data_IF_154291514628
#
_entry.id   IF_154291514628
#
_cell.length_a   1.000
_cell.length_b   1.000
_cell.length_c   1.000
_cell.angle_alpha   90.00
_cell.angle_beta   90.00
_cell.angle_gamma   90.00
#
_symmetry.space_group_name_H-M   'P 1'
#
loop_
_entity.id
_entity.type
_entity.pdbx_description
1 polymer ?
#
# COMPACT_ATOMS: atom_id res chain seq x y z
N UNK A 1 16.92 8.66 -4.51
CA UNK A 1 15.41 9.55 -4.33
C UNK A 1 16.62 11.00 -3.70
N UNK A 2 15.34 11.99 -4.25
CA UNK A 2 16.06 13.42 -3.71
C UNK A 2 16.10 13.48 -2.24
N UNK A 3 15.01 13.00 -1.42
CA UNK A 3 14.92 13.38 -0.09
C UNK A 3 16.13 12.46 0.88
N UNK A 4 16.53 11.72 0.25
CA UNK A 4 17.27 10.36 0.77
C UNK A 4 18.98 11.05 0.75
N UNK A 5 19.23 11.62 -0.41
CA UNK A 5 19.95 11.82 -0.79
C UNK A 5 20.80 13.31 0.49
N UNK A 6 19.54 13.77 0.54
CA UNK A 6 19.74 14.85 1.69
C UNK A 6 19.84 14.53 2.87
N UNK A 7 19.74 13.18 3.29
CA UNK A 7 20.23 12.94 5.14
C UNK A 7 21.05 11.31 4.85
N UNK A 8 22.40 11.69 4.12
CA UNK A 8 22.89 10.11 3.72
C UNK A 8 23.40 9.62 5.15
N UNK A 9 23.39 9.74 6.34
CA UNK A 9 23.60 8.63 7.59
C UNK A 9 21.91 8.20 7.77
N UNK A 10 20.86 8.80 7.70
CA UNK A 10 19.85 8.47 8.28
C UNK A 10 19.36 7.36 7.28
N UNK A 11 18.77 5.89 8.05
CA UNK A 11 17.21 4.77 7.37
C UNK A 11 16.74 6.27 7.20
N UNK A 12 15.66 5.16 6.22
CA UNK A 12 14.15 5.56 6.16
C UNK A 12 13.73 4.29 6.68
N UNK A 13 12.26 4.60 6.98
CA UNK A 13 11.21 3.30 7.06
C UNK A 13 9.92 3.97 6.74
N UNK A 14 9.46 2.77 5.58
CA UNK A 14 8.31 3.35 5.11
C UNK A 14 6.88 2.40 5.99
N UNK A 15 6.40 3.55 6.56
CA UNK A 15 5.51 3.05 7.92
C UNK A 15 3.79 2.58 6.90
N UNK A 16 3.60 3.69 6.39
CA UNK A 16 2.24 3.46 5.75
C UNK A 16 2.34 3.35 4.30
N UNK A 17 2.96 2.23 3.62
CA UNK A 17 3.08 1.96 2.28
C UNK A 17 1.83 1.68 1.60
N UNK A 18 1.25 2.25 0.60
CA UNK A 18 0.09 1.86 0.12
C UNK A 18 -0.35 1.93 -1.30
N UNK A 19 -1.26 1.48 -2.11
CA UNK A 19 -2.09 2.04 -3.81
C UNK A 19 -3.36 1.57 -3.67
N UNK A 20 -3.79 2.46 -4.07
CA UNK A 20 -5.20 1.63 -4.25
C UNK A 20 -5.87 1.25 -4.98
N UNK A 21 -6.76 -0.08 -5.58
CA UNK A 21 -6.75 -1.13 -6.49
C UNK A 21 -8.10 -0.47 -6.98
N UNK A 22 -8.87 0.51 -6.61
CA UNK A 22 -10.17 1.13 -6.93
C UNK A 22 -10.62 1.92 -8.36
N UNK A 23 -10.93 1.77 -9.33
CA UNK A 23 -11.30 2.16 -10.63
C UNK A 23 -11.62 3.66 -10.73
N UNK A 24 -12.55 3.47 -9.73
CA UNK A 24 -12.70 5.39 -9.57
C UNK A 24 -11.99 6.40 -9.35
N UNK A 25 -10.72 5.36 -8.43
CA UNK A 25 -9.46 6.77 -8.93
C UNK A 25 -8.48 6.29 -9.77
N UNK A 26 -8.95 5.57 -11.03
CA UNK A 26 -7.83 5.40 -12.19
C UNK A 26 -6.71 3.89 -11.83
N UNK A 27 -7.42 3.98 -11.20
CA UNK A 27 -6.40 2.06 -10.54
C UNK A 27 -6.91 0.46 -10.92
N UNK A 28 -6.20 0.15 -10.90
CA UNK A 28 -6.39 -1.35 -10.69
C UNK A 28 -5.66 -2.38 -9.82
N UNK A 29 -6.50 -3.54 -9.62
CA UNK A 29 -5.78 -4.64 -8.98
C UNK A 29 -4.46 -5.13 -9.25
N UNK A 30 -4.10 -5.13 -10.63
CA UNK A 30 -3.26 -5.25 -11.22
C UNK A 30 -1.73 -4.03 -11.09
N UNK A 31 -2.43 -3.03 -11.01
CA UNK A 31 -1.43 -1.70 -11.03
C UNK A 31 -1.20 -1.59 -9.59
N UNK A 32 -1.94 -1.91 -8.46
CA UNK A 32 -1.71 -2.47 -7.29
C UNK A 32 -0.90 -3.56 -6.89
N UNK A 33 -0.66 -4.48 -7.58
CA UNK A 33 0.25 -6.07 -7.93
C UNK A 33 1.58 -5.51 -8.65
N UNK A 34 1.38 -4.63 -9.10
CA UNK A 34 2.30 -3.84 -10.03
C UNK A 34 3.57 -2.80 -8.65
N UNK A 35 2.95 -2.34 -8.53
CA UNK A 35 2.99 -1.65 -6.72
C UNK A 35 3.82 -2.12 -5.77
N UNK A 36 3.20 -3.32 -5.52
CA UNK A 36 3.83 -4.17 -4.42
C UNK A 36 5.09 -4.61 -5.07
N UNK A 37 5.08 -4.81 -6.27
CA UNK A 37 6.60 -5.74 -6.95
C UNK A 37 7.49 -4.42 -7.15
N UNK A 38 7.28 -3.45 -7.58
CA UNK A 38 8.25 -2.46 -7.25
C UNK A 38 8.82 -1.84 -6.13
N UNK A 39 7.46 -1.77 -5.11
CA UNK A 39 8.60 -1.11 -3.56
C UNK A 39 9.41 -2.69 -3.09
N UNK A 40 9.21 -3.84 -3.54
CA UNK A 40 10.39 -4.62 -3.48
C UNK A 40 11.54 -4.60 -3.79
N UNK A 41 11.47 -4.19 -5.18
CA UNK A 41 12.80 -3.96 -6.02
C UNK A 41 13.17 -2.58 -5.68
N UNK A 42 12.74 -1.64 -5.65
CA UNK A 42 12.70 -0.36 -4.74
C UNK A 42 13.90 -0.92 -3.29
N UNK A 43 13.47 -1.34 -2.34
CA UNK A 43 13.41 -1.77 -1.28
C UNK A 43 14.95 -2.73 -1.65
N UNK A 44 15.44 -4.03 -2.27
CA UNK A 44 16.23 -4.47 -2.77
C UNK A 44 17.67 -3.50 -3.42
N UNK A 45 17.26 -2.18 -4.21
CA UNK A 45 17.96 -1.61 -4.19
C UNK A 45 18.58 -0.77 -3.66
N UNK A 46 17.76 -0.44 -2.67
CA UNK A 46 17.81 0.35 -1.22
C UNK A 46 17.88 0.05 0.48
N UNK A 47 18.25 -1.05 0.28
CA UNK A 47 18.76 -2.32 1.45
C UNK A 47 19.33 -1.95 2.55
N UNK A 48 20.15 -0.74 2.31
CA UNK A 48 21.11 -0.37 3.08
C UNK A 48 20.50 0.76 4.04
N UNK A 49 19.34 1.20 3.49
CA UNK A 49 18.77 2.51 3.85
C UNK A 49 17.40 2.14 4.06
N UNK A 50 16.48 1.25 3.91
CA UNK A 50 15.29 1.12 3.47
C UNK A 50 15.31 0.32 4.26
N UNK A 51 15.03 0.02 6.07
CA UNK A 51 15.00 -0.90 7.13
C UNK A 51 13.70 -1.61 7.19
N UNK A 52 12.65 -0.76 7.21
CA UNK A 52 11.31 -1.26 7.38
C UNK A 52 9.89 -0.73 6.03
N UNK A 53 9.58 -1.85 5.67
CA UNK A 53 8.64 -1.39 4.44
C UNK A 53 7.23 -2.32 5.28
N UNK A 54 6.33 -1.24 5.82
CA UNK A 54 5.17 -1.77 6.20
C UNK A 54 3.74 -1.42 5.24
N UNK A 55 3.37 -1.69 4.80
CA UNK A 55 2.01 -2.03 3.85
C UNK A 55 0.80 -1.53 4.87
N UNK A 56 0.54 -0.48 4.31
CA UNK A 56 -0.86 0.46 5.29
C UNK A 56 -2.20 -0.74 6.14
N UNK A 57 -2.92 -1.63 4.75
CA UNK A 57 -3.62 -2.36 5.46
C UNK A 57 -3.94 -3.64 4.94
N UNK A 58 -4.25 -4.61 6.02
CA UNK A 58 -4.27 -5.94 5.14
C UNK A 58 -5.72 -6.39 4.34
N UNK A 59 -6.37 -5.68 4.42
CA UNK A 59 -8.02 -5.74 3.57
C UNK A 59 -8.51 -4.15 3.54
N UNK A 60 -9.07 -4.79 2.89
CA UNK A 60 -10.35 -3.19 2.04
C UNK A 60 -10.80 -3.03 3.66
N UNK A 61 -11.85 -1.27 3.56
CA UNK A 61 -12.18 -0.76 4.24
C UNK A 61 -13.52 -1.19 3.86
N UNK A 62 -14.20 -1.52 5.23
CA UNK A 62 -15.75 -2.16 5.01
C UNK A 62 -16.66 -0.77 4.58
N UNK A 63 -18.10 -0.84 4.81
CA UNK A 63 -18.75 0.89 4.14
C UNK A 63 -18.73 0.88 5.28
N UNK A 64 -19.29 0.48 6.42
CA UNK A 64 -18.87 1.04 8.03
C UNK A 64 -18.15 2.09 8.31
N UNK A 65 -16.81 1.41 8.05
CA UNK A 65 -15.46 2.41 8.36
C UNK A 65 -15.23 3.81 7.26
N UNK A 66 -16.36 3.46 5.69
CA UNK A 66 -15.68 4.26 5.03
C UNK A 66 -17.15 6.02 5.88
N UNK A 67 -18.23 5.24 6.13
CA UNK A 67 -19.30 6.70 6.98
C UNK A 67 -18.08 7.04 8.38
N UNK A 68 -17.22 6.00 8.97
CA UNK A 68 -16.36 6.73 9.73
C UNK A 68 -15.22 7.84 9.25
N UNK A 69 -14.76 7.17 8.46
CA UNK A 69 -13.73 7.72 7.82
C UNK A 69 -14.40 9.00 6.80
N UNK A 70 -15.18 9.31 6.57
CA UNK A 70 -16.06 10.51 5.99
C UNK A 70 -15.80 11.74 7.50
N UNK A 71 -16.74 10.96 8.41
CA UNK A 71 -16.94 12.02 9.90
C UNK A 71 -15.05 12.19 10.02
N UNK A 72 -13.90 11.42 10.05
CA UNK A 72 -13.17 11.64 10.81
C UNK A 72 -12.68 12.57 9.85
N UNK A 73 -12.06 12.72 8.62
CA UNK A 73 -11.65 13.48 7.44
C UNK A 73 -12.40 14.60 7.07
N UNK A 74 -13.17 14.47 7.63
CA UNK A 74 -14.16 16.05 7.05
C UNK A 74 -14.69 16.34 5.69
N UNK A 75 -14.75 14.74 5.14
CA UNK A 75 -14.96 14.68 3.59
C UNK A 75 -15.71 14.14 2.85
N UNK A 76 -16.90 14.22 2.10
CA UNK A 76 -17.74 13.24 1.46
C UNK A 76 -17.25 13.14 0.04
N UNK A 77 -15.88 13.13 -0.37
CA UNK A 77 -15.56 13.57 -1.59
C UNK A 77 -15.22 11.56 -1.66
N UNK A 78 -16.26 11.17 -3.05
CA UNK A 78 -16.15 9.63 -3.34
C UNK A 78 -14.68 9.51 -3.49
N UNK A 79 -14.27 9.71 -4.45
CA UNK A 79 -12.38 9.65 -5.08
C UNK A 79 -11.78 9.12 -3.75
N UNK A 80 -11.66 10.08 -2.41
CA UNK A 80 -10.89 9.84 -1.53
C UNK A 80 -11.15 8.86 -0.62
N UNK A 81 -12.59 8.64 -0.40
CA UNK A 81 -12.81 7.49 0.06
C UNK A 81 -12.90 6.01 -0.60
N UNK A 82 -12.83 6.11 -1.71
CA UNK A 82 -12.57 4.81 -2.37
C UNK A 82 -10.65 5.01 -2.72
N UNK A 83 -10.35 5.94 -2.47
CA UNK A 83 -8.75 5.69 -2.15
C UNK A 83 -8.30 4.77 -1.11
N UNK A 84 -8.89 5.60 0.15
CA UNK A 84 -8.77 4.75 1.23
C UNK A 84 -9.35 3.30 1.56
N UNK A 85 -10.70 3.30 0.45
CA UNK A 85 -11.57 2.22 0.71
C UNK A 85 -10.63 0.81 0.43
N UNK A 86 -9.73 1.19 -0.80
CA UNK A 86 -9.50 -0.05 -1.46
C UNK A 86 -7.89 -0.34 -2.08
N UNK A 87 -7.15 0.06 -0.16
CA UNK A 87 -5.82 0.12 0.05
C UNK A 87 -4.88 -1.41 0.28
N UNK A 88 -6.47 -2.35 1.23
CA UNK A 88 -6.33 -3.04 1.30
C UNK A 88 -5.67 -4.14 0.17
N UNK A 89 -4.86 -5.27 0.69
CA UNK A 89 -3.85 -6.37 -0.01
C UNK A 89 -5.38 -7.66 -0.36
N UNK A 90 -6.23 -7.55 0.19
CA UNK A 90 -6.83 -8.51 0.88
C UNK A 90 -8.46 -7.54 0.16
N UNK A 91 -9.39 -7.90 -0.25
CA UNK A 91 -10.77 -7.61 -0.24
C UNK A 91 -11.53 -7.57 1.22
N UNK A 92 -12.56 -6.59 1.65
CA UNK A 92 -12.84 -6.19 3.33
C UNK A 92 -13.51 -7.48 3.68
N UNK A 93 -13.74 -8.41 3.12
CA UNK A 93 -14.31 -9.81 3.40
C UNK A 93 -13.16 -11.06 3.33
N UNK A 94 -12.03 -10.80 3.04
CA UNK A 94 -10.74 -11.44 3.23
C UNK A 94 -10.88 -11.94 1.78
N UNK A 95 -10.87 -12.01 0.53
CA UNK A 95 -10.39 -12.80 -0.56
C UNK A 95 -9.27 -11.92 -0.83
N UNK A 96 -8.30 -13.00 -1.35
CA UNK A 96 -6.67 -12.35 -1.77
C UNK A 96 -7.10 -11.64 -3.17
N UNK A 97 -6.38 -10.39 -3.19
CA UNK A 97 -6.22 -9.45 -4.19
C UNK A 97 -5.14 -10.24 -4.72
N UNK A 98 -4.47 -9.94 -6.72
CA UNK A 98 -3.52 -9.70 -6.93
C UNK A 98 -2.41 -9.37 -6.20
N UNK A 99 -2.14 -8.11 -5.60
CA UNK A 99 -1.39 -7.86 -4.76
C UNK A 99 -0.97 -8.62 -3.57
N UNK A 100 -1.98 -8.97 -3.05
CA UNK A 100 -1.29 -10.48 -1.38
C UNK A 100 -0.49 -11.39 -2.47
N UNK A 101 -1.19 -11.85 -3.65
CA UNK A 101 -0.15 -13.17 -4.51
C UNK A 101 1.33 -12.48 -4.44
N UNK A 102 1.28 -11.51 -5.18
CA UNK A 102 3.02 -10.65 -5.15
C UNK A 102 3.50 -10.60 -3.63
N UNK A 103 2.67 -9.89 -3.08
CA UNK A 103 3.12 -9.97 -1.60
C UNK A 103 3.83 -11.06 -1.29
N UNK A 104 3.13 -12.23 -1.07
CA UNK A 104 3.61 -13.94 -0.65
C UNK A 104 4.41 -14.00 -1.66
N UNK A 105 4.82 -13.54 -2.52
CA UNK A 105 5.92 -14.08 -3.22
C UNK A 105 7.11 -13.37 -3.65
N UNK A 106 7.24 -12.13 -3.47
CA UNK A 106 7.86 -11.53 -2.91
C UNK A 106 8.48 -11.49 -1.40
N UNK A 107 7.83 -11.87 -0.23
CA UNK A 107 8.22 -12.47 0.86
C UNK A 107 9.25 -13.74 0.81
N UNK A 108 8.14 -14.28 0.08
CA UNK A 108 8.96 -15.77 -0.20
C UNK A 108 10.45 -15.88 -0.56
N UNK A 109 10.38 -15.17 -1.05
CA UNK A 109 12.11 -14.69 -2.27
C UNK A 109 13.28 -14.72 -1.28
N UNK A 110 12.45 -13.82 -0.32
CA UNK A 110 13.69 -13.03 0.96
C UNK A 110 13.71 -14.09 1.99
N UNK A 111 12.74 -14.77 2.31
CA UNK A 111 12.62 -16.00 3.16
C UNK A 111 11.81 -15.45 4.56
N UNK A 112 10.60 -15.18 4.32
CA UNK A 112 9.54 -14.52 5.30
C UNK A 112 8.43 -15.44 4.61
#
# INVERSE_FOLDING_TARGET
>A
GEVAALYPDRTVMLLECGYPSGAGVGSSEELQADFVRQTFAAWDHRALWLRVLCFTWLHDRSPGDLESFSRYYGSEDEQFLEFLATLGLRTFDGHPKAAFDVLRTEAGIRGW
#
